data_IF_649188161656
#
_entry.id   IF_649188161656
#
_cell.length_a   1.000
_cell.length_b   1.000
_cell.length_c   1.000
_cell.angle_alpha   90.00
_cell.angle_beta   90.00
_cell.angle_gamma   90.00
#
_symmetry.space_group_name_H-M   'P 1'
#
loop_
_entity.id
_entity.type
_entity.pdbx_description
1 polymer ?
#
# COMPACT_ATOMS: atom_id res chain seq x y z
N UNK A 1 -2.34 -25.88 9.83
CA UNK A 1 -1.56 -24.69 9.78
C UNK A 1 -2.76 -23.32 9.02
N UNK A 2 -3.48 -22.40 10.20
CA UNK A 2 -4.67 -21.97 9.12
C UNK A 2 -3.79 -20.54 8.43
N UNK A 3 -3.50 -20.43 7.48
CA UNK A 3 -3.23 -18.97 6.99
C UNK A 3 -4.16 -17.87 6.99
N UNK A 4 -4.33 -16.63 7.31
CA UNK A 4 -4.73 -15.92 7.90
C UNK A 4 -4.42 -14.64 6.83
N UNK A 5 -5.52 -14.39 6.01
CA UNK A 5 -5.28 -12.91 4.98
C UNK A 5 -5.00 -11.58 5.69
N UNK A 6 -4.17 -10.82 5.95
CA UNK A 6 -4.36 -9.24 6.35
C UNK A 6 -5.14 -8.41 6.20
N UNK A 7 -5.65 -8.73 4.43
CA UNK A 7 -6.65 -8.05 4.17
C UNK A 7 -8.16 -8.79 3.66
N UNK A 8 -8.74 -7.80 4.01
CA UNK A 8 -10.05 -7.70 4.40
C UNK A 8 -11.44 -7.02 3.38
N UNK A 9 -11.82 -7.36 2.35
CA UNK A 9 -12.26 -6.19 1.45
C UNK A 9 -11.02 -5.62 0.70
N UNK A 10 -10.49 -5.72 0.19
CA UNK A 10 -9.24 -4.68 0.02
C UNK A 10 -8.43 -3.84 1.15
N UNK A 11 -8.83 -3.94 2.34
CA UNK A 11 -8.72 -3.47 3.84
C UNK A 11 -7.99 -3.56 4.65
N UNK A 12 -7.08 -2.69 5.25
CA UNK A 12 -5.96 -3.89 6.18
C UNK A 12 -7.16 -4.05 7.34
N UNK A 13 -7.05 -5.56 7.97
CA UNK A 13 -7.65 -6.21 8.77
C UNK A 13 -6.48 -6.40 10.05
N UNK A 14 -5.15 -6.47 10.08
CA UNK A 14 -4.39 -6.67 10.65
C UNK A 14 -3.16 -6.52 10.43
N UNK A 15 -2.76 -5.04 10.79
CA UNK A 15 -1.68 -4.41 10.59
C UNK A 15 -0.20 -4.88 10.78
N UNK A 16 0.17 -5.78 12.22
CA UNK A 16 1.24 -6.59 12.58
C UNK A 16 1.30 -7.40 11.50
N UNK A 17 0.60 -8.36 11.06
CA UNK A 17 0.60 -8.75 9.61
C UNK A 17 1.21 -7.93 8.72
N UNK A 18 0.63 -7.09 8.39
CA UNK A 18 1.03 -6.22 6.77
C UNK A 18 2.22 -5.43 7.16
N UNK A 19 2.73 -5.30 8.43
CA UNK A 19 3.52 -4.73 8.51
C UNK A 19 5.14 -5.84 8.80
N UNK A 20 4.67 -6.88 8.76
CA UNK A 20 5.89 -7.82 9.04
C UNK A 20 6.21 -8.56 7.15
N UNK A 21 4.96 -8.38 6.54
CA UNK A 21 4.83 -8.31 5.19
C UNK A 21 5.70 -7.61 4.35
N UNK A 22 5.92 -6.10 5.02
CA UNK A 22 6.55 -4.60 4.46
C UNK A 22 7.86 -4.99 4.98
N UNK A 23 8.43 -5.46 5.60
CA UNK A 23 9.49 -5.85 6.00
C UNK A 23 10.23 -6.78 5.31
N UNK A 24 9.92 -8.15 5.20
CA UNK A 24 9.96 -8.98 4.41
C UNK A 24 10.12 -8.25 2.66
N UNK A 25 9.57 -7.93 2.16
CA UNK A 25 9.13 -7.01 1.04
C UNK A 25 10.43 -6.35 1.26
N UNK A 26 11.20 -5.50 2.15
CA UNK A 26 11.73 -4.52 1.61
C UNK A 26 13.47 -4.99 2.01
N UNK A 27 13.13 -5.73 2.91
CA UNK A 27 14.85 -6.34 3.51
C UNK A 27 15.12 -7.54 2.67
N UNK A 28 14.35 -8.65 2.65
CA UNK A 28 14.83 -9.90 2.17
C UNK A 28 14.16 -10.17 0.45
N UNK A 29 13.05 -9.18 -0.16
CA UNK A 29 12.69 -9.76 -1.56
C UNK A 29 13.46 -8.33 -2.22
N UNK A 30 13.38 -7.16 -1.71
CA UNK A 30 13.98 -5.77 -2.40
C UNK A 30 15.35 -5.30 -2.10
N UNK A 31 15.83 -5.75 -1.16
CA UNK A 31 16.97 -5.48 -0.51
C UNK A 31 17.24 -3.94 -0.63
N UNK A 32 16.65 -3.06 -0.05
CA UNK A 32 16.07 -1.43 -0.25
C UNK A 32 16.52 -1.46 1.30
N UNK A 33 16.84 0.03 1.68
CA UNK A 33 16.98 0.56 2.78
C UNK A 33 15.93 1.93 2.87
N UNK A 34 14.39 1.76 3.32
CA UNK A 34 13.95 2.55 2.77
C UNK A 34 13.43 4.05 3.08
N UNK A 35 14.42 4.65 3.55
CA UNK A 35 14.80 5.56 4.17
C UNK A 35 15.51 6.52 2.97
N UNK A 36 15.97 5.72 2.11
CA UNK A 36 16.27 6.07 0.37
C UNK A 36 15.28 6.39 -0.58
N UNK A 37 14.25 5.30 -0.41
CA UNK A 37 13.23 5.52 -1.28
C UNK A 37 11.71 6.50 -1.18
N UNK A 38 11.37 7.21 -2.11
CA UNK A 38 9.78 6.99 -2.23
C UNK A 38 8.99 6.13 -2.29
N UNK A 39 7.95 6.61 -1.82
CA UNK A 39 7.09 5.18 -1.60
C UNK A 39 5.88 5.68 -2.10
N UNK A 40 5.36 4.61 -3.38
CA UNK A 40 3.89 4.78 -4.16
C UNK A 40 3.13 3.38 -3.29
N UNK A 41 2.04 3.60 -2.63
CA UNK A 41 1.20 2.28 -2.51
C UNK A 41 -0.23 2.78 -3.29
N UNK A 42 -0.44 1.21 -3.60
CA UNK A 42 -1.91 1.14 -3.85
C UNK A 42 -2.76 1.29 -3.29
N UNK A 43 -3.94 1.72 -3.12
CA UNK A 43 -5.43 1.47 -2.01
C UNK A 43 -6.41 1.10 -2.71
N UNK A 44 -7.77 1.07 -2.16
CA UNK A 44 -9.03 0.49 -2.76
C UNK A 44 -9.42 1.61 -2.38
N UNK A 45 -10.27 2.25 -3.46
CA UNK A 45 -11.12 3.68 -3.38
C UNK A 45 -12.56 3.51 -2.27
N UNK A 46 -12.35 2.52 -1.37
CA UNK A 46 -13.15 2.57 -0.47
C UNK A 46 -12.74 2.62 1.52
N UNK A 47 -11.19 2.76 0.90
CA UNK A 47 -9.95 3.34 1.73
C UNK A 47 -10.39 4.34 2.31
N UNK A 48 -10.40 4.28 4.35
CA UNK A 48 -11.19 5.12 5.06
C UNK A 48 -9.69 5.92 5.83
N UNK A 49 -10.19 7.42 5.40
CA UNK A 49 -8.90 8.41 5.84
C UNK A 49 -8.20 7.64 7.19
N UNK A 50 -8.67 6.86 8.39
CA UNK A 50 -8.05 6.47 9.38
C UNK A 50 -6.90 5.22 8.94
N UNK A 51 -7.23 4.35 8.27
CA UNK A 51 -6.18 3.16 7.45
C UNK A 51 -4.94 3.92 6.43
N UNK A 52 -5.47 5.36 6.13
CA UNK A 52 -4.45 6.27 5.35
C UNK A 52 -3.55 6.95 6.22
N UNK A 53 -4.07 7.67 7.39
CA UNK A 53 -3.22 8.11 8.55
C UNK A 53 -3.07 6.87 9.08
N UNK A 54 -3.02 5.37 9.35
CA UNK A 54 -2.42 4.42 10.25
C UNK A 54 -1.29 3.88 8.89
N UNK A 55 -1.33 3.58 7.60
CA UNK A 55 -0.38 3.75 6.51
C UNK A 55 0.80 4.42 6.39
N UNK A 56 0.24 6.00 6.89
CA UNK A 56 1.58 7.15 6.95
C UNK A 56 2.20 6.98 7.89
N UNK A 57 1.75 6.86 9.04
CA UNK A 57 2.21 6.86 10.36
C UNK A 57 3.29 5.34 10.09
N UNK A 58 2.67 4.68 9.54
CA UNK A 58 3.74 3.14 9.50
C UNK A 58 5.24 3.81 8.61
N UNK A 59 4.55 4.42 7.35
CA UNK A 59 5.68 4.97 6.51
C UNK A 59 6.87 5.65 7.14
N UNK A 60 5.98 7.15 7.51
CA UNK A 60 6.78 8.00 8.13
C UNK A 60 7.90 7.79 9.24
N UNK A 61 6.67 7.39 10.29
CA UNK A 61 7.41 6.74 11.48
C UNK A 61 8.40 5.61 11.71
N UNK A 62 8.24 4.68 11.16
CA UNK A 62 8.53 3.19 11.46
C UNK A 62 9.69 3.24 10.39
N UNK A 63 9.18 3.23 8.49
CA UNK A 63 10.50 3.00 7.96
C UNK A 63 11.10 4.07 7.13
N UNK A 64 10.59 5.11 8.08
CA UNK A 64 11.15 6.84 7.69
C UNK A 64 11.42 7.35 6.15
N UNK A 65 10.70 6.97 5.65
CA UNK A 65 10.42 7.31 3.98
C UNK A 65 10.64 8.73 4.07
N UNK A 66 11.33 9.18 2.83
CA UNK A 66 11.35 10.45 2.08
C UNK A 66 10.41 11.24 1.98
N UNK A 67 9.16 10.75 1.27
CA UNK A 67 8.07 10.56 0.81
C UNK A 67 7.06 9.38 0.56
N UNK A 68 5.74 9.63 0.49
CA UNK A 68 4.86 9.15 0.23
C UNK A 68 3.82 9.67 -0.51
N UNK A 69 2.98 8.95 -1.59
CA UNK A 69 2.35 9.06 -2.22
C UNK A 69 1.08 7.94 -2.31
N UNK A 70 -0.70 8.02 -1.83
CA UNK A 70 -1.20 7.02 -1.89
C UNK A 70 -2.14 6.90 -3.16
N UNK A 71 -2.39 6.03 -4.19
CA UNK A 71 -3.06 6.10 -5.18
C UNK A 71 -4.38 5.00 -4.98
N UNK A 72 -5.43 5.29 -5.65
CA UNK A 72 -6.23 4.59 -6.04
C UNK A 72 -6.16 3.45 -7.46
N UNK A 73 -5.82 2.42 -6.89
CA UNK A 73 -6.28 0.92 -7.95
C UNK A 73 -6.85 1.75 -9.40
N UNK A 74 -7.63 2.35 -9.00
CA UNK A 74 -8.59 2.72 -10.32
C UNK A 74 -7.99 3.73 -11.19
N UNK A 75 -7.42 4.40 -10.41
CA UNK A 75 -6.46 5.68 -10.81
C UNK A 75 -5.08 4.68 -12.00
N UNK A 76 -4.41 3.96 -10.90
CA UNK A 76 -3.14 3.34 -11.57
C UNK A 76 -3.55 2.82 -12.89
N UNK A 77 -5.03 1.96 -12.60
CA UNK A 77 -5.24 0.94 -14.01
C UNK A 77 -5.34 1.86 -14.71
N UNK A 78 -6.29 3.36 -14.61
CA UNK A 78 -6.73 4.05 -15.70
C UNK A 78 -5.14 4.22 -16.70
N UNK A 79 -4.05 4.45 -15.52
CA UNK A 79 -2.66 5.21 -16.23
C UNK A 79 -2.12 3.84 -16.82
N UNK A 80 -2.19 2.77 -16.77
CA UNK A 80 -1.67 1.58 -16.87
C UNK A 80 -2.25 1.57 -18.53
N UNK A 81 -3.57 1.73 -18.63
CA UNK A 81 -4.22 1.63 -19.88
C UNK A 81 -3.52 2.74 -20.97
N UNK A 82 -3.18 3.79 -20.49
CA UNK A 82 -2.74 4.94 -21.08
C UNK A 82 -4.29 5.61 -21.24
N UNK A 83 -5.25 5.97 -20.26
CA UNK A 83 -6.58 6.52 -20.51
C UNK A 83 -6.11 7.52 -19.64
N UNK A 84 -6.53 8.84 -19.81
CA UNK A 84 -6.86 10.15 -19.21
C UNK A 84 -7.95 10.00 -18.37
N UNK A 85 -9.04 9.67 -18.90
CA UNK A 85 -10.39 9.19 -18.72
C UNK A 85 -10.72 7.68 -18.85
N UNK A 86 -11.41 7.02 -17.91
CA UNK A 86 -12.02 5.62 -17.92
C UNK A 86 -12.80 5.34 -16.89
N UNK A 87 -13.67 4.09 -17.29
CA UNK A 87 -14.80 3.91 -15.98
C UNK A 87 -13.64 2.58 -15.83
N UNK A 88 -13.58 2.17 -14.27
CA UNK A 88 -12.48 0.94 -14.33
C UNK A 88 -13.25 -0.13 -13.40
N UNK A 89 -13.65 -1.11 -13.93
CA UNK A 89 -14.31 -2.51 -13.29
C UNK A 89 -13.16 -3.05 -12.88
N UNK A 90 -13.01 -3.50 -11.14
CA UNK A 90 -12.55 -3.85 -10.73
C UNK A 90 -13.03 -4.61 -9.52
N UNK A 91 -12.37 -5.97 -9.22
CA UNK A 91 -13.92 -7.11 -8.77
C UNK A 91 -12.83 -7.83 -7.81
#
# INVERSE_FOLDING_TARGET
>A
MEVLSPLKDGIVADWDIVDSIWDHAFRECLLIDPKEHPMLLAEPSSNTQQQRERTAELMFEKYKVPALFLAKNAVLTSFASGRATALVVDG
#
